data_IF_704965199733
#
_entry.id   IF_704965199733
#
_cell.length_a   1.000
_cell.length_b   1.000
_cell.length_c   1.000
_cell.angle_alpha   90.00
_cell.angle_beta   90.00
_cell.angle_gamma   90.00
#
_symmetry.space_group_name_H-M   'P 1'
#
loop_
_entity.id
_entity.type
_entity.pdbx_description
1 polymer ?
#
# COMPACT_ATOMS: atom_id res chain seq x y z
N UNK A 1 31.11 -14.45 -34.58
CA UNK A 1 31.62 -13.62 -33.17
C UNK A 1 31.09 -12.58 -32.64
N UNK A 2 29.86 -13.14 -31.96
CA UNK A 2 29.34 -12.25 -31.99
C UNK A 2 28.58 -12.33 -29.95
N UNK A 3 29.53 -12.23 -29.29
CA UNK A 3 29.50 -12.27 -27.66
C UNK A 3 30.40 -11.57 -26.74
N UNK A 4 31.17 -10.18 -27.20
CA UNK A 4 31.99 -9.58 -26.64
C UNK A 4 31.87 -8.07 -25.98
N UNK A 5 30.65 -8.44 -26.14
CA UNK A 5 29.98 -6.47 -25.60
C UNK A 5 28.96 -5.80 -24.01
N UNK A 6 29.00 -7.03 -23.29
CA UNK A 6 28.45 -7.06 -22.24
C UNK A 6 29.29 -7.79 -20.87
N UNK A 7 30.64 -6.90 -20.74
CA UNK A 7 31.29 -6.90 -19.66
C UNK A 7 30.63 -5.76 -18.65
N UNK A 8 29.41 -5.80 -18.23
CA UNK A 8 28.99 -5.07 -17.03
C UNK A 8 30.02 -4.94 -15.99
N UNK A 9 30.47 -3.78 -15.20
CA UNK A 9 31.60 -3.49 -14.58
C UNK A 9 31.21 -3.82 -12.75
N UNK A 10 31.89 -4.86 -12.28
CA UNK A 10 31.94 -5.20 -11.24
C UNK A 10 32.99 -4.45 -9.89
N UNK A 11 32.69 -4.03 -9.11
CA UNK A 11 33.86 -3.69 -8.99
C UNK A 11 33.25 -2.30 -7.98
N UNK A 12 34.31 -1.70 -7.62
CA UNK A 12 34.54 -0.16 -6.20
C UNK A 12 35.35 0.96 -7.41
N UNK A 13 34.32 2.31 -7.32
CA UNK A 13 34.79 3.48 -7.69
C UNK A 13 35.54 4.35 -6.78
N UNK A 14 36.15 4.92 -6.47
CA UNK A 14 36.18 6.12 -5.65
C UNK A 14 36.70 7.47 -6.28
N UNK A 15 35.67 8.74 -6.45
CA UNK A 15 35.49 9.91 -6.91
C UNK A 15 36.60 10.72 -6.26
N UNK A 16 37.18 11.95 -6.68
CA UNK A 16 38.69 12.69 -6.19
C UNK A 16 37.76 13.33 -5.00
N UNK A 17 36.74 13.26 -4.41
CA UNK A 17 36.06 13.89 -3.12
C UNK A 17 36.01 13.02 -2.35
N UNK A 18 36.68 11.30 -2.74
CA UNK A 18 36.93 10.11 -1.75
C UNK A 18 35.09 9.43 -1.40
N UNK A 19 34.33 9.87 -1.79
CA UNK A 19 33.04 8.77 -2.82
C UNK A 19 33.44 7.64 -2.70
N UNK A 20 33.29 6.83 -2.43
CA UNK A 20 33.12 5.34 -2.76
C UNK A 20 31.81 4.68 -3.26
N UNK A 21 32.01 4.77 -4.56
CA UNK A 21 30.50 3.55 -4.74
C UNK A 21 30.61 2.26 -5.35
N UNK A 22 29.98 1.42 -5.13
CA UNK A 22 30.43 -0.11 -5.46
C UNK A 22 29.53 -0.77 -6.22
N UNK A 23 29.62 -0.99 -7.59
CA UNK A 23 28.73 -2.28 -8.45
C UNK A 23 28.89 -3.46 -8.66
N UNK A 24 27.58 -3.88 -8.96
CA UNK A 24 27.40 -5.41 -9.43
C UNK A 24 26.60 -5.55 -10.57
N UNK A 25 27.80 -6.08 -11.55
CA UNK A 25 26.76 -6.29 -13.06
C UNK A 25 26.25 -4.75 -13.62
N UNK A 26 27.02 -3.82 -13.37
CA UNK A 26 26.86 -2.42 -14.32
C UNK A 26 25.74 -1.37 -13.44
N UNK A 27 25.73 -2.18 -12.24
CA UNK A 27 24.19 -1.29 -11.29
C UNK A 27 24.59 -0.91 -9.98
N UNK A 28 24.20 0.27 -9.25
CA UNK A 28 24.79 0.35 -8.21
C UNK A 28 24.48 -0.76 -6.94
N UNK A 29 25.22 -1.28 -6.30
CA UNK A 29 25.03 -2.66 -5.48
C UNK A 29 26.32 -3.06 -4.71
N UNK A 30 26.39 -3.93 -3.73
CA UNK A 30 27.59 -4.45 -3.22
C UNK A 30 26.70 -6.19 -2.64
N UNK A 31 27.53 -7.01 -2.40
CA UNK A 31 27.27 -8.15 -1.73
C UNK A 31 27.46 -8.10 -0.64
N UNK A 32 25.88 -8.98 0.47
CA UNK A 32 25.87 -8.32 1.48
C UNK A 32 25.09 -7.27 2.14
N UNK A 33 24.74 -7.27 3.23
CA UNK A 33 23.72 -6.33 4.04
C UNK A 33 24.77 -4.67 4.02
N UNK A 34 25.66 -4.67 3.00
CA UNK A 34 26.99 -3.24 2.82
C UNK A 34 26.23 -2.07 2.04
N UNK A 35 26.74 -1.42 2.04
CA UNK A 35 26.62 0.10 1.41
C UNK A 35 26.56 0.21 0.12
N UNK A 36 26.04 0.72 -0.82
CA UNK A 36 26.50 0.91 -2.49
C UNK A 36 27.58 1.80 -2.27
N UNK A 37 27.01 2.97 -1.75
CA UNK A 37 27.62 4.15 -1.50
C UNK A 37 27.93 4.74 -0.22
N UNK A 38 29.44 5.01 -0.05
CA UNK A 38 30.08 5.51 1.13
C UNK A 38 30.09 6.69 0.55
N UNK A 39 30.19 7.89 1.82
CA UNK A 39 30.74 9.48 1.24
C UNK A 39 31.70 9.52 2.23
N UNK A 40 32.40 10.24 2.13
CA UNK A 40 33.42 10.88 3.31
C UNK A 40 33.07 10.88 4.73
N UNK A 41 32.02 12.54 4.44
CA UNK A 41 31.22 12.77 5.47
C UNK A 41 30.89 11.38 6.67
N UNK A 42 30.62 10.25 6.19
CA UNK A 42 30.24 8.88 7.11
C UNK A 42 28.72 8.83 6.25
N UNK A 43 28.39 9.29 5.48
CA UNK A 43 26.91 8.92 5.10
C UNK A 43 26.95 8.12 3.96
N UNK A 44 25.74 7.31 4.07
CA UNK A 44 25.90 5.57 3.13
C UNK A 44 24.66 4.98 2.69
N UNK A 45 24.50 5.29 1.25
CA UNK A 45 23.42 4.78 0.63
C UNK A 45 23.40 3.27 0.42
N UNK A 46 22.09 2.55 0.46
CA UNK A 46 21.91 0.66 -0.14
C UNK A 46 20.88 1.13 -1.05
N UNK A 47 21.36 -0.14 -1.88
CA UNK A 47 20.69 -0.20 -3.15
C UNK A 47 20.07 -1.57 -3.21
N UNK A 48 18.89 -1.91 -3.68
CA UNK A 48 18.75 -3.17 -4.08
C UNK A 48 18.46 -3.36 -5.64
N UNK A 49 18.59 -4.42 -6.34
CA UNK A 49 18.17 -4.74 -7.93
C UNK A 49 16.82 -4.93 -8.22
N UNK A 50 16.50 -4.20 -9.20
CA UNK A 50 15.37 -4.07 -9.26
C UNK A 50 14.97 -5.19 -10.51
N UNK A 51 14.01 -6.15 -9.55
CA UNK A 51 13.27 -7.62 -9.95
C UNK A 51 12.64 -7.36 -11.81
N UNK A 52 12.04 -6.48 -11.84
CA UNK A 52 11.62 -6.04 -12.92
C UNK A 52 12.75 -6.19 -14.18
N UNK A 53 13.21 -6.85 -14.57
CA UNK A 53 13.79 -7.38 -16.14
C UNK A 53 12.60 -7.47 -17.09
N UNK A 54 12.62 -6.34 -17.85
CA UNK A 54 11.08 -6.55 -18.88
C UNK A 54 11.34 -5.66 -19.61
N UNK A 55 11.51 -4.19 -19.48
CA UNK A 55 11.42 -3.02 -20.36
C UNK A 55 12.50 -1.97 -20.98
N UNK A 56 12.45 -1.75 -22.21
CA UNK A 56 13.41 -0.82 -22.56
C UNK A 56 13.52 0.77 -22.00
N UNK A 57 15.00 0.27 -21.52
CA UNK A 57 15.80 1.65 -20.80
C UNK A 57 15.56 1.57 -19.04
N UNK A 58 15.54 0.86 -18.08
CA UNK A 58 15.57 1.03 -16.84
C UNK A 58 16.02 -0.16 -16.16
N UNK A 59 17.38 0.46 -16.12
CA UNK A 59 18.41 -0.67 -15.47
C UNK A 59 18.41 -0.08 -14.11
N UNK A 60 18.06 0.63 -13.59
CA UNK A 60 17.79 0.99 -12.12
C UNK A 60 17.96 0.07 -10.99
N UNK A 61 18.88 0.45 -10.40
CA UNK A 61 18.68 0.08 -9.23
C UNK A 61 17.93 0.74 -8.19
N UNK A 62 17.28 0.15 -7.21
CA UNK A 62 16.44 1.62 -6.32
C UNK A 62 16.97 1.34 -4.67
N UNK A 63 16.92 2.48 -3.92
CA UNK A 63 17.79 2.82 -2.63
C UNK A 63 16.68 2.09 -2.10
N UNK A 64 17.25 0.66 -1.16
CA UNK A 64 16.36 0.18 -0.60
C UNK A 64 17.33 -0.82 0.25
N UNK A 65 17.17 -1.02 1.59
CA UNK A 65 17.65 -2.14 2.62
C UNK A 65 16.74 -2.65 3.36
N UNK A 66 16.64 -3.97 3.51
CA UNK A 66 15.77 -4.79 4.14
C UNK A 66 16.32 -4.73 5.71
N UNK A 67 14.89 -4.43 6.19
CA UNK A 67 15.10 -4.35 7.82
C UNK A 67 15.89 -2.98 8.36
N UNK A 68 16.17 -1.75 7.32
CA UNK A 68 16.68 -0.85 7.67
C UNK A 68 16.72 0.44 6.55
N UNK A 69 17.17 1.32 7.06
CA UNK A 69 17.06 2.36 6.44
C UNK A 69 17.96 2.45 5.07
N UNK A 70 17.71 2.85 4.09
CA UNK A 70 18.18 3.24 2.63
C UNK A 70 19.04 3.94 2.24
N UNK A 71 19.07 4.76 3.32
CA UNK A 71 19.79 6.41 3.23
C UNK A 71 20.16 6.58 4.51
N UNK A 72 21.59 6.49 5.21
CA UNK A 72 21.70 6.99 6.13
C UNK A 72 22.58 8.04 5.83
N UNK A 73 22.22 9.38 6.65
CA UNK A 73 23.40 10.85 6.15
C UNK A 73 24.45 10.58 7.45
N UNK A 74 25.24 11.88 7.76
CA UNK A 74 26.56 12.12 8.67
C UNK A 74 25.68 12.53 9.37
N UNK A 75 24.58 13.39 9.16
CA UNK A 75 24.15 14.28 10.47
C UNK A 75 23.01 12.98 11.12
N UNK A 76 22.64 12.20 10.92
CA UNK A 76 21.99 11.15 12.08
C UNK A 76 21.08 10.65 11.14
N UNK A 77 20.70 11.77 9.82
CA UNK A 77 19.21 11.41 9.23
C UNK A 77 19.23 10.16 8.32
N UNK A 78 17.94 9.58 8.68
CA UNK A 78 17.78 7.76 7.85
C UNK A 78 16.43 8.02 7.26
N UNK A 79 16.53 7.28 6.19
CA UNK A 79 15.42 7.73 4.80
C UNK A 79 14.97 6.12 4.58
N UNK A 80 13.81 5.60 4.74
CA UNK A 80 13.41 4.55 4.21
C UNK A 80 12.45 4.34 2.87
N UNK A 81 12.71 3.26 1.66
CA UNK A 81 12.32 3.31 0.59
C UNK A 81 11.51 2.30 0.13
N UNK A 82 10.28 2.51 -0.63
CA UNK A 82 10.22 0.94 -1.07
C UNK A 82 9.58 1.21 -2.54
N UNK A 83 10.03 0.45 -3.60
CA UNK A 83 10.11 0.71 -4.99
C UNK A 83 10.44 2.47 -5.61
N UNK A 84 11.36 2.42 -5.24
CA UNK A 84 12.09 4.38 -5.35
C UNK A 84 11.12 5.29 -4.47
N UNK A 85 10.14 5.07 -3.90
CA UNK A 85 9.31 6.31 -3.21
C UNK A 85 9.74 6.21 -1.71
N UNK A 86 9.95 7.22 -1.08
CA UNK A 86 9.71 6.85 0.61
C UNK A 86 8.54 6.29 1.43
N UNK A 87 9.16 5.44 1.73
CA UNK A 87 7.62 4.54 2.87
C UNK A 87 8.49 3.68 3.59
N UNK A 88 7.28 3.39 4.71
CA UNK A 88 8.00 2.29 5.68
C UNK A 88 6.52 1.84 6.35
N UNK A 89 6.42 0.75 6.43
CA UNK A 89 5.03 0.01 7.22
C UNK A 89 5.17 0.05 8.76
N UNK A 90 6.12 0.01 9.33
CA UNK A 90 6.40 -0.52 10.60
C UNK A 90 6.95 1.18 11.64
N UNK A 91 6.72 2.42 11.34
CA UNK A 91 7.22 3.37 11.23
C UNK A 91 7.79 5.00 10.18
N UNK A 92 7.83 5.80 10.75
CA UNK A 92 8.20 6.97 9.71
C UNK A 92 9.35 6.74 8.56
N UNK A 93 8.76 6.98 7.38
CA UNK A 93 9.99 6.90 6.40
C UNK A 93 11.38 7.86 6.52
N UNK A 94 10.77 9.06 7.33
CA UNK A 94 12.01 9.68 7.52
C UNK A 94 12.23 9.74 8.99
N UNK A 95 13.46 9.74 9.33
CA UNK A 95 14.01 10.06 10.99
C UNK A 95 14.69 10.93 10.49
N UNK A 96 14.71 12.44 11.05
CA UNK A 96 15.80 12.91 11.35
C UNK A 96 16.38 12.91 13.31
N UNK A 97 17.55 13.89 12.51
CA UNK A 97 18.73 13.45 13.92
C UNK A 97 18.14 14.62 14.60
N UNK A 98 17.74 15.68 14.49
CA UNK A 98 16.56 16.72 15.23
C UNK A 98 15.71 16.20 16.18
N UNK A 99 15.15 14.61 15.66
CA UNK A 99 14.07 14.12 16.15
C UNK A 99 12.40 14.32 15.70
N UNK A 100 12.53 14.89 14.63
CA UNK A 100 11.32 15.20 13.43
C UNK A 100 11.40 13.92 12.63
N UNK A 101 10.24 13.43 12.68
CA UNK A 101 9.82 12.32 12.15
C UNK A 101 8.57 12.48 10.77
N UNK A 102 9.11 11.88 9.83
CA UNK A 102 7.76 12.02 8.40
C UNK A 102 7.16 10.44 8.36
N UNK A 103 6.12 10.49 7.76
CA UNK A 103 5.44 9.10 7.41
C UNK A 103 4.74 9.52 6.18
N UNK A 104 5.19 8.66 5.24
CA UNK A 104 4.95 8.91 3.73
C UNK A 104 4.09 7.53 3.70
N UNK A 105 2.93 7.45 2.44
CA UNK A 105 2.16 6.36 1.96
C UNK A 105 1.74 6.71 0.26
N UNK A 106 2.56 5.72 -0.42
CA UNK A 106 2.73 5.51 -2.23
C UNK A 106 3.55 6.48 -2.16
N UNK A 107 4.63 7.46 -1.55
CA UNK A 107 5.51 8.51 -1.92
C UNK A 107 5.05 9.72 -1.56
N UNK A 108 3.52 9.74 -0.85
CA UNK A 108 2.89 10.88 -0.55
C UNK A 108 3.12 11.32 0.77
N UNK A 109 3.66 12.76 0.90
CA UNK A 109 4.17 13.08 2.33
C UNK A 109 2.57 13.15 3.36
N UNK A 110 2.94 12.65 4.53
CA UNK A 110 1.07 12.21 5.46
C UNK A 110 1.41 13.20 6.11
N UNK A 111 2.23 13.42 7.48
CA UNK A 111 2.26 14.02 8.25
C UNK A 111 3.77 14.11 9.41
N UNK A 112 3.71 14.86 9.79
CA UNK A 112 4.78 15.07 11.10
C UNK A 112 4.89 14.92 12.27
N UNK A 113 3.60 14.03 12.63
CA UNK A 113 3.62 13.44 13.49
C UNK A 113 2.69 12.76 13.93
N UNK A 114 2.99 11.48 14.66
CA UNK A 114 1.58 10.66 15.09
C UNK A 114 0.33 10.52 15.04
N UNK A 115 -0.63 9.88 14.25
CA UNK A 115 -1.79 10.13 14.30
C UNK A 115 -2.01 10.36 15.84
N UNK A 116 -3.10 11.87 16.12
CA UNK A 116 -3.76 11.95 17.47
C UNK A 116 -4.20 10.35 17.46
N UNK A 117 -4.16 10.14 18.74
CA UNK A 117 -5.38 8.74 18.88
C UNK A 117 -6.73 9.22 18.78
N UNK A 118 -7.76 8.36 18.30
CA UNK A 118 -8.53 8.90 17.83
C UNK A 118 -9.32 9.92 19.39
N UNK A 119 -10.71 10.69 19.09
CA UNK A 119 -11.42 11.34 19.94
C UNK A 119 -10.50 10.44 21.38
N UNK A 120 -11.00 10.64 22.51
CA UNK A 120 -10.99 9.97 23.33
C UNK A 120 -12.68 10.03 23.78
N UNK A 121 -13.18 9.93 23.30
CA UNK A 121 -14.54 9.51 23.39
C UNK A 121 -14.23 8.34 23.99
N UNK A 122 -15.03 7.63 25.32
CA UNK A 122 -14.84 6.45 25.74
C UNK A 122 -15.97 5.17 24.74
N UNK A 123 -15.67 5.19 23.82
CA UNK A 123 -16.46 3.73 23.25
C UNK A 123 -17.07 2.68 23.97
N UNK A 124 -17.94 2.29 23.98
CA UNK A 124 -18.38 1.19 25.31
C UNK A 124 -17.18 -0.10 24.97
N UNK A 125 -16.51 -0.51 26.13
CA UNK A 125 -16.12 -1.97 26.02
C UNK A 125 -16.50 -2.96 25.25
N UNK A 126 -15.90 -3.67 24.08
CA UNK A 126 -16.55 -4.60 24.51
C UNK A 126 -16.72 -5.82 25.53
N UNK A 127 -18.13 -5.92 25.64
CA UNK A 127 -18.05 -6.90 27.12
C UNK A 127 -17.50 -8.05 27.22
N UNK A 128 -16.33 -8.55 28.72
CA UNK A 128 -15.17 -9.23 28.27
C UNK A 128 -16.49 -10.64 28.45
N UNK A 129 -15.15 -12.03 28.01
CA UNK A 129 -15.67 -12.98 27.55
C UNK A 129 -16.79 -13.52 29.31
N UNK A 130 -16.02 -13.01 29.90
CA UNK A 130 -17.30 -13.34 31.46
C UNK A 130 -18.94 -12.38 31.10
N UNK A 131 -18.46 -11.49 30.52
CA UNK A 131 -19.80 -10.93 30.18
C UNK A 131 -21.06 -11.76 29.22
N UNK A 132 -20.54 -12.13 28.90
CA UNK A 132 -21.27 -13.25 27.86
C UNK A 132 -21.49 -14.82 28.08
N UNK A 133 -22.93 -15.31 28.18
CA UNK A 133 -23.13 -16.55 27.94
C UNK A 133 -22.37 -17.77 27.39
N UNK A 134 -21.72 -17.22 26.28
CA UNK A 134 -21.45 -18.36 25.28
C UNK A 134 -20.49 -17.75 24.44
N UNK A 135 -19.26 -18.92 24.18
CA UNK A 135 -18.50 -18.06 23.01
C UNK A 135 -19.29 -17.65 21.61
N UNK A 136 -20.26 -17.97 21.28
CA UNK A 136 -20.41 -17.86 19.98
C UNK A 136 -20.92 -16.57 20.18
N UNK A 137 -21.46 -15.97 21.18
CA UNK A 137 -22.41 -14.51 21.36
C UNK A 137 -20.95 -13.50 21.72
N UNK A 138 -19.84 -14.16 21.84
CA UNK A 138 -18.76 -13.16 22.51
C UNK A 138 -18.24 -13.24 20.84
N UNK A 139 -18.08 -13.72 20.27
CA UNK A 139 -17.64 -14.05 18.43
C UNK A 139 -18.21 -12.86 17.59
N UNK A 140 -19.55 -12.95 18.27
CA UNK A 140 -20.31 -12.08 17.02
C UNK A 140 -20.27 -11.11 17.45
N UNK A 141 -19.84 -10.81 18.90
CA UNK A 141 -19.69 -9.43 18.98
C UNK A 141 -18.29 -8.59 18.99
N UNK A 142 -17.48 -9.18 18.83
CA UNK A 142 -16.36 -9.36 18.61
C UNK A 142 -16.19 -9.06 16.84
N UNK A 143 -16.92 -9.63 16.31
CA UNK A 143 -16.85 -9.33 14.84
C UNK A 143 -17.65 -8.46 14.16
N UNK A 144 -18.86 -8.15 15.06
CA UNK A 144 -19.63 -6.81 14.87
C UNK A 144 -18.38 -5.66 15.03
N UNK A 145 -17.44 -5.57 15.81
CA UNK A 145 -17.00 -4.60 16.87
C UNK A 145 -15.64 -4.64 15.61
N UNK A 146 -14.93 -5.42 15.72
CA UNK A 146 -13.36 -5.79 14.38
C UNK A 146 -14.16 -5.06 13.46
N UNK A 147 -15.40 -5.33 12.84
CA UNK A 147 -15.57 -4.88 11.72
C UNK A 147 -16.07 -3.66 11.38
N UNK A 148 -16.78 -2.71 12.68
CA UNK A 148 -17.13 -1.32 12.51
C UNK A 148 -15.67 -0.46 12.47
N UNK A 149 -14.62 -0.89 13.80
CA UNK A 149 -13.16 -0.48 13.73
C UNK A 149 -12.72 -0.25 12.26
N UNK A 150 -12.73 -1.69 11.82
CA UNK A 150 -11.98 -1.52 10.18
C UNK A 150 -12.52 -0.62 9.37
N UNK A 151 -13.97 -0.72 8.76
CA UNK A 151 -14.87 -0.07 8.36
C UNK A 151 -14.44 1.84 8.70
N UNK A 152 -14.72 2.12 9.93
CA UNK A 152 -13.84 3.58 10.62
C UNK A 152 -12.17 3.68 9.96
N UNK A 153 -11.83 3.19 10.13
CA UNK A 153 -10.25 3.34 9.55
C UNK A 153 -10.34 3.29 8.23
N UNK A 154 -10.59 2.25 7.12
CA UNK A 154 -10.05 1.81 6.01
C UNK A 154 -11.14 2.73 4.95
N UNK A 155 -12.01 2.97 5.48
CA UNK A 155 -13.42 3.73 5.04
C UNK A 155 -13.95 5.19 4.89
N UNK A 156 -13.89 5.59 6.14
CA UNK A 156 -14.39 6.66 6.51
C UNK A 156 -13.04 7.41 7.00
N UNK A 157 -11.91 7.07 7.11
CA UNK A 157 -10.57 7.74 7.67
C UNK A 157 -10.22 8.27 8.23
N UNK A 158 -11.42 7.63 9.54
CA UNK A 158 -11.12 8.37 11.25
C UNK A 158 -11.38 6.85 11.98
N UNK A 159 -10.26 7.01 12.38
CA UNK A 159 -9.85 5.63 13.26
C UNK A 159 -10.57 5.93 14.63
N UNK A 160 -11.38 5.12 15.49
CA UNK A 160 -12.64 4.82 17.09
C UNK A 160 -11.23 4.67 17.55
N UNK A 161 -10.45 3.53 17.29
CA UNK A 161 -9.44 3.00 18.11
C UNK A 161 -7.66 3.11 17.76
N UNK A 162 -7.04 3.09 18.58
CA UNK A 162 -5.73 2.84 18.31
C UNK A 162 -5.67 1.50 18.09
N UNK A 163 -4.46 1.27 17.26
CA UNK A 163 -4.00 0.15 16.09
C UNK A 163 -3.92 -1.12 17.24
N UNK A 164 -3.19 -0.80 18.39
CA UNK A 164 -3.36 -1.56 19.65
C UNK A 164 -4.39 -2.16 20.58
N UNK A 165 -5.31 -1.38 20.49
CA UNK A 165 -6.91 -1.56 20.88
C UNK A 165 -7.41 -2.12 19.99
N UNK A 166 -7.18 -2.29 18.51
CA UNK A 166 -7.90 -2.97 17.56
C UNK A 166 -6.94 -4.30 17.28
N UNK A 167 -6.00 -4.25 17.95
CA UNK A 167 -4.95 -5.53 17.66
C UNK A 167 -5.81 -6.50 18.59
N UNK A 168 -6.05 -5.80 19.95
CA UNK A 168 -5.97 -6.50 21.02
C UNK A 168 -7.34 -7.35 20.98
N UNK A 169 -8.38 -6.71 20.34
CA UNK A 169 -9.58 -7.49 19.76
C UNK A 169 -9.65 -8.15 19.00
N UNK A 170 -8.96 -8.44 17.73
CA UNK A 170 -8.64 -8.84 16.41
C UNK A 170 -8.20 -10.17 17.26
N UNK A 171 -7.13 -10.09 17.85
CA UNK A 171 -6.03 -11.22 18.47
C UNK A 171 -7.32 -12.29 19.60
N UNK A 172 -7.95 -11.22 20.24
CA UNK A 172 -9.16 -12.59 20.99
C UNK A 172 -9.73 -13.02 20.32
N UNK A 173 -10.87 -12.15 19.06
CA UNK A 173 -11.87 -13.00 17.91
C UNK A 173 -10.57 -14.39 17.36
N UNK A 174 -9.67 -14.14 16.80
CA UNK A 174 -8.83 -15.01 16.13
C UNK A 174 -7.61 -16.46 17.02
N UNK A 175 -8.08 -16.20 18.60
CA UNK A 175 -8.16 -16.84 18.97
C UNK A 175 -9.03 -18.08 19.40
N UNK A 176 -10.36 -17.22 19.66
CA UNK A 176 -11.77 -17.73 20.09
C UNK A 176 -12.13 -18.61 18.93
N UNK A 177 -11.90 -18.10 17.47
CA UNK A 177 -12.20 -19.05 16.07
C UNK A 177 -11.24 -20.25 16.18
N UNK A 178 -10.10 -19.97 16.63
CA UNK A 178 -9.40 -21.38 16.87
C UNK A 178 -9.61 -22.40 17.36
N UNK A 179 -10.28 -21.78 18.75
CA UNK A 179 -10.71 -22.54 19.86
C UNK A 179 -11.68 -23.31 19.30
N UNK A 180 -12.74 -22.74 18.68
CA UNK A 180 -14.07 -22.83 18.54
C UNK A 180 -14.38 -22.96 16.73
N UNK A 181 -13.63 -23.98 15.43
CA UNK A 181 -13.67 -24.38 14.80
C UNK A 181 -15.13 -24.08 14.18
N UNK A 182 -15.99 -25.08 14.83
CA UNK A 182 -17.28 -25.17 14.30
C UNK A 182 -18.22 -23.58 14.49
N UNK A 183 -17.33 -22.71 15.09
CA UNK A 183 -18.39 -21.25 15.29
C UNK A 183 -17.60 -20.14 13.69
N UNK A 184 -16.57 -20.97 13.09
CA UNK A 184 -15.80 -20.28 12.22
C UNK A 184 -16.89 -19.97 10.94
N UNK A 185 -16.81 -18.47 10.57
CA UNK A 185 -17.57 -18.11 9.58
C UNK A 185 -16.48 -17.41 8.27
N UNK A 186 -16.46 -17.51 7.00
CA UNK A 186 -16.00 -17.19 5.50
C UNK A 186 -16.20 -15.89 5.85
N UNK A 187 -17.20 -15.04 6.49
CA UNK A 187 -17.52 -13.37 6.44
C UNK A 187 -16.73 -12.61 7.67
N UNK A 188 -15.81 -13.71 8.62
CA UNK A 188 -15.19 -13.17 9.79
C UNK A 188 -13.84 -12.55 8.96
N UNK A 189 -13.55 -10.99 9.94
CA UNK A 189 -12.48 -10.35 9.65
C UNK A 189 -11.47 -11.00 9.33
N UNK A 190 -10.86 -11.83 10.60
CA UNK A 190 -9.88 -12.98 10.73
C UNK A 190 -9.75 -13.77 9.41
N UNK A 191 -10.63 -13.81 8.44
CA UNK A 191 -10.60 -14.62 7.24
C UNK A 191 -9.97 -13.96 6.16
N UNK A 192 -10.22 -12.86 6.23
CA UNK A 192 -9.76 -11.61 5.55
C UNK A 192 -8.13 -11.58 5.51
N UNK A 193 -7.81 -12.04 3.93
CA UNK A 193 -6.09 -12.05 4.00
C UNK A 193 -5.29 -12.62 4.70
N UNK A 194 -5.18 -14.40 4.61
CA UNK A 194 -4.52 -15.17 5.43
C UNK A 194 -4.68 -16.76 4.61
N UNK A 195 -4.03 -16.96 3.60
CA UNK A 195 -3.76 -18.43 3.03
C UNK A 195 -2.67 -18.77 1.94
N UNK A 196 -2.43 -19.94 1.61
CA UNK A 196 -1.76 -20.03 0.43
C UNK A 196 -1.85 -18.95 -0.76
N UNK A 197 -1.13 -18.24 -1.65
CA UNK A 197 -1.36 -18.01 -2.75
C UNK A 197 -2.27 -19.03 -3.42
N UNK A 198 -3.35 -18.79 -4.56
CA UNK A 198 -3.78 -19.55 -5.54
C UNK A 198 -2.75 -19.51 -6.78
N UNK A 199 -2.13 -20.43 -7.09
CA UNK A 199 -1.17 -20.62 -8.70
C UNK A 199 -1.98 -19.72 -9.61
N UNK A 200 -3.04 -19.67 -9.57
CA UNK A 200 -3.86 -19.30 -10.54
C UNK A 200 -5.33 -19.14 -10.20
N UNK A 201 -5.70 -17.63 -10.66
CA UNK A 201 -7.16 -17.02 -10.85
C UNK A 201 -7.87 -17.73 -11.63
N UNK A 202 -8.82 -18.67 -11.21
CA UNK A 202 -10.23 -19.08 -12.47
C UNK A 202 -10.81 -17.56 -13.62
N UNK A 203 -10.75 -17.64 -14.35
CA UNK A 203 -11.55 -17.17 -15.20
C UNK A 203 -13.06 -17.34 -14.89
N UNK A 204 -13.58 -16.50 -14.64
CA UNK A 204 -15.07 -15.64 -14.10
C UNK A 204 -15.91 -14.95 -15.41
N UNK A 205 -17.02 -15.69 -15.68
CA UNK A 205 -18.26 -14.63 -16.51
C UNK A 205 -18.73 -13.48 -15.71
N UNK A 206 -18.54 -12.20 -16.14
CA UNK A 206 -19.15 -11.28 -15.91
C UNK A 206 -20.70 -11.42 -15.78
N UNK A 207 -21.10 -11.24 -14.55
CA UNK A 207 -22.91 -11.22 -14.52
C UNK A 207 -23.70 -10.15 -15.52
N UNK A 208 -22.75 -9.10 -15.73
CA UNK A 208 -22.63 -7.83 -16.75
C UNK A 208 -21.46 -7.41 -17.57
N UNK A 209 -21.77 -7.15 -18.44
CA UNK A 209 -20.42 -7.17 -19.66
C UNK A 209 -19.83 -5.59 -18.91
N UNK A 210 -18.03 -5.40 -18.61
CA UNK A 210 -17.89 -4.56 -18.37
C UNK A 210 -17.46 -3.74 -18.94
N UNK A 211 -18.26 -2.71 -19.41
CA UNK A 211 -18.07 -1.48 -20.64
C UNK A 211 -16.61 -0.72 -20.71
N UNK A 212 -15.91 -0.23 -21.47
CA UNK A 212 -14.73 0.24 -21.29
C UNK A 212 -15.29 1.89 -21.52
N UNK A 213 -14.29 2.91 -21.35
CA UNK A 213 -14.85 4.37 -21.47
C UNK A 213 -14.07 4.84 -22.60
N UNK A 214 -14.60 5.54 -23.63
CA UNK A 214 -14.06 6.42 -24.71
C UNK A 214 -13.19 7.61 -23.76
N UNK A 215 -11.97 7.99 -24.40
CA UNK A 215 -11.15 8.53 -24.03
C UNK A 215 -11.35 10.01 -25.52
N UNK A 216 -11.21 11.23 -24.47
CA UNK A 216 -10.97 12.81 -25.09
C UNK A 216 -10.03 13.27 -24.83
N UNK A 217 -9.10 13.78 -25.39
CA UNK A 217 -7.60 14.34 -25.32
C UNK A 217 -7.73 15.93 -24.81
N UNK A 218 -8.30 16.54 -25.12
CA UNK A 218 -8.54 17.94 -25.84
C UNK A 218 -10.33 17.73 -25.62
N UNK A 219 -10.40 19.39 -25.31
CA UNK A 219 -11.75 19.77 -25.12
C UNK A 219 -12.72 20.24 -25.56
N UNK A 220 -12.02 20.23 -27.46
CA UNK A 220 -12.66 20.01 -28.52
C UNK A 220 -13.66 18.60 -28.48
N UNK A 221 -12.80 17.17 -28.26
CA UNK A 221 -13.06 15.66 -28.20
C UNK A 221 -14.30 15.67 -27.34
N UNK A 222 -14.14 16.05 -26.19
CA UNK A 222 -15.17 16.49 -24.83
C UNK A 222 -16.82 17.30 -25.25
N UNK A 223 -16.24 17.94 -25.94
CA UNK A 223 -17.38 19.38 -26.29
C UNK A 223 -18.37 18.28 -27.51
N UNK A 224 -17.55 17.64 -28.13
CA UNK A 224 -18.10 16.93 -29.87
C UNK A 224 -19.15 15.79 -28.79
N UNK A 225 -18.58 14.86 -27.66
CA UNK A 225 -19.58 13.55 -26.79
C UNK A 225 -20.18 14.45 -26.40
N UNK A 226 -20.33 15.77 -25.81
CA UNK A 226 -21.38 16.24 -24.83
C UNK A 226 -22.30 16.86 -26.17
N UNK A 227 -21.90 17.28 -26.93
CA UNK A 227 -23.07 17.68 -27.92
C UNK A 227 -23.63 16.52 -28.74
N UNK A 228 -22.93 15.58 -28.62
CA UNK A 228 -23.64 13.93 -29.05
C UNK A 228 -24.78 13.19 -28.35
N UNK A 229 -24.45 13.70 -26.64
CA UNK A 229 -25.14 13.51 -25.89
C UNK A 229 -26.72 14.23 -25.88
N UNK A 230 -26.53 15.38 -26.03
CA UNK A 230 -27.59 16.69 -26.43
C UNK A 230 -28.63 16.33 -27.63
N UNK A 231 -27.86 16.16 -28.75
CA UNK A 231 -28.49 15.53 -29.69
C UNK A 231 -29.48 14.53 -29.39
N UNK A 232 -29.27 13.39 -29.22
CA UNK A 232 -29.45 11.90 -28.66
C UNK A 232 -30.50 12.30 -27.67
N UNK A 233 -30.37 13.18 -26.54
CA UNK A 233 -31.75 13.34 -25.36
C UNK A 233 -32.42 14.73 -25.91
N UNK A 234 -32.30 14.80 -27.50
CA UNK A 234 -33.39 16.27 -27.47
C UNK A 234 -33.18 17.51 -26.67
N UNK A 235 -32.16 18.20 -26.69
CA UNK A 235 -31.62 19.40 -25.34
C UNK A 235 -31.00 19.61 -25.74
N UNK A 236 -30.77 21.26 -25.56
CA UNK A 236 -29.47 21.86 -25.42
C UNK A 236 -28.30 21.18 -24.90
N UNK A 237 -27.12 21.56 -25.33
CA UNK A 237 -25.87 21.30 -24.65
C UNK A 237 -25.55 21.76 -23.61
N UNK A 238 -26.12 22.96 -22.79
CA UNK A 238 -26.00 23.75 -21.54
C UNK A 238 -27.32 22.80 -20.57
N UNK A 239 -28.04 22.16 -21.47
CA UNK A 239 -28.86 21.58 -20.23
C UNK A 239 -28.43 19.97 -19.91
N UNK A 240 -27.00 19.50 -20.69
CA UNK A 240 -26.58 18.21 -20.39
C UNK A 240 -25.99 18.16 -18.71
N UNK A 241 -26.95 17.61 -18.17
CA UNK A 241 -26.01 17.46 -16.92
C UNK A 241 -25.19 16.15 -16.48
N UNK A 242 -24.49 16.48 -16.30
CA UNK A 242 -22.99 15.92 -16.18
C UNK A 242 -22.11 15.22 -14.75
N UNK A 243 -21.85 14.17 -14.30
CA UNK A 243 -21.46 13.97 -13.04
C UNK A 243 -19.74 13.46 -13.40
N UNK A 244 -18.98 14.07 -13.11
CA UNK A 244 -18.04 14.05 -13.07
C UNK A 244 -16.70 13.56 -12.00
N UNK A 245 -16.36 12.64 -12.27
CA UNK A 245 -15.43 11.88 -11.10
C UNK A 245 -13.93 11.81 -11.44
N UNK A 246 -12.67 11.88 -10.34
CA UNK A 246 -11.11 11.36 -10.48
C UNK A 246 -11.52 10.23 -11.35
N UNK A 247 -10.18 9.96 -12.64
CA UNK A 247 -10.04 8.57 -12.92
C UNK A 247 -8.99 8.03 -12.61
N UNK A 248 -9.08 6.81 -11.58
CA UNK A 248 -8.51 6.12 -10.88
C UNK A 248 -7.04 5.34 -11.61
N UNK A 249 -5.88 5.36 -12.21
CA UNK A 249 -4.64 4.48 -12.67
C UNK A 249 -4.61 3.09 -11.71
N UNK A 250 -5.38 2.14 -12.33
CA UNK A 250 -5.67 0.86 -11.52
C UNK A 250 -6.47 -0.46 -12.33
N UNK A 251 -6.79 -1.23 -11.35
CA UNK A 251 -7.63 -2.13 -12.17
C UNK A 251 -9.02 -2.29 -11.44
N UNK A 252 -10.36 -2.20 -12.40
CA UNK A 252 -11.22 -2.26 -12.72
C UNK A 252 -11.94 -3.34 -11.60
N UNK A 253 -12.51 -3.68 -10.64
CA UNK A 253 -12.68 -5.00 -10.06
C UNK A 253 -14.37 -4.51 -10.00
N UNK A 254 -14.98 -6.32 -9.72
CA UNK A 254 -16.30 -6.31 -9.74
C UNK A 254 -16.18 -7.21 -8.50
N UNK A 255 -17.14 -6.70 -7.42
CA UNK A 255 -17.58 -7.11 -6.22
C UNK A 255 -19.16 -7.60 -6.41
N UNK A 256 -19.37 -9.16 -5.70
CA UNK A 256 -21.19 -9.41 -6.07
C UNK A 256 -20.99 -9.72 -5.12
N UNK A 257 -22.22 -9.08 -4.22
CA UNK A 257 -23.00 -9.46 -2.60
C UNK A 257 -24.32 -9.48 -2.49
N UNK A 258 -24.23 -10.85 -1.80
CA UNK A 258 -25.71 -11.63 -1.77
C UNK A 258 -25.87 -11.54 -0.60
N UNK A 259 -27.01 -10.81 -0.16
CA UNK A 259 -28.22 -11.22 1.24
C UNK A 259 -26.93 -10.13 2.07
N UNK A 260 -26.04 -8.77 1.30
CA UNK A 260 -24.99 -8.08 2.45
C UNK A 260 -23.59 -8.86 2.04
N UNK A 261 -23.43 -10.50 2.21
CA UNK A 261 -22.51 -10.64 2.00
C UNK A 261 -21.16 -10.86 1.11
N UNK A 262 -20.14 -10.76 1.10
CA UNK A 262 -19.56 -10.52 -0.13
C UNK A 262 -19.71 -12.02 -0.81
N UNK A 263 -19.68 -12.65 -1.88
CA UNK A 263 -19.22 -14.04 -2.53
C UNK A 263 -18.56 -14.06 -3.65
#
# INVERSE_FOLDING_TARGET
MADEYTKTYTGVLTAQDGTRRHFINGAPGRDGDLPAVEYPDGGVVFYRGNPKRGGMGQRASLEHRDGGPAVVRANGDRFWYQMGKLHRDDGPAVEMAGGVQKWFVNGEFVRASKPSPPSSQPIPPVPTMNDFLSPADRIAALRARVSELAHAYYVLDKPLVSDGEYDVLFRELEQIELAHPELASSDSPTQRVGGAPLKELPSVTHRTPMLSLANAMDESEARRWLQSCADELGVSIEDVSVVMDDKFDGLAITLTYQEGLLV
#
